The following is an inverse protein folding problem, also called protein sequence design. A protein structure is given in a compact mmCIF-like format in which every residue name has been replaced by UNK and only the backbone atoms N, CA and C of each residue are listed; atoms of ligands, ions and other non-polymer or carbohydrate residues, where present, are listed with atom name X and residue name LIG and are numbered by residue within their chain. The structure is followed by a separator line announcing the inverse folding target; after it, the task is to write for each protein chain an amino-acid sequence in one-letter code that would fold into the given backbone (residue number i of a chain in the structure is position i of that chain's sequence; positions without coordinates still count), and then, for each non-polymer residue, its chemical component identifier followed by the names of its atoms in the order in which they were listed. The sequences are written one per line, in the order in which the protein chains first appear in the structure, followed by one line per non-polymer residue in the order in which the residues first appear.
data_IF_435481364342
#
_entry.id   IF_435481364342
#
_cell.length_a   1.000
_cell.length_b   1.000
_cell.length_c   1.000
_cell.angle_alpha   90.00
_cell.angle_beta   90.00
_cell.angle_gamma   90.00
#
_symmetry.space_group_name_H-M   'P 1'
#
loop_
_entity.id
_entity.type
_entity.pdbx_description
1 polymer ?
#
# COMPACT_ATOMS: atom_id res chain seq x y z
N UNK A 1 64.69 -62.20 28.15
CA UNK A 1 64.05 -61.36 27.81
C UNK A 1 63.02 -60.74 28.51
N UNK A 2 62.51 -60.08 28.68
CA UNK A 2 61.90 -59.33 29.93
C UNK A 2 60.39 -59.25 29.52
N UNK A 3 59.87 -60.05 30.84
CA UNK A 3 58.39 -60.02 31.06
C UNK A 3 57.99 -58.32 31.22
N UNK A 4 57.21 -57.79 30.72
CA UNK A 4 56.71 -55.95 30.86
C UNK A 4 55.53 -56.49 31.83
N UNK A 5 55.53 -55.64 32.92
CA UNK A 5 55.56 -55.28 34.25
C UNK A 5 54.07 -54.30 33.50
N UNK A 6 52.26 -55.31 33.54
CA UNK A 6 51.44 -53.83 33.57
C UNK A 6 51.53 -53.06 34.96
N UNK A 7 51.51 -52.23 34.92
CA UNK A 7 51.15 -51.50 36.19
C UNK A 7 49.61 -50.95 36.31
N UNK A 8 49.32 -51.60 37.65
CA UNK A 8 47.86 -51.04 38.29
C UNK A 8 47.53 -49.89 37.93
N UNK A 9 47.06 -49.17 37.16
CA UNK A 9 45.99 -48.10 36.81
C UNK A 9 45.68 -47.81 38.35
N UNK A 10 45.84 -46.49 38.67
CA UNK A 10 45.18 -46.00 39.94
C UNK A 10 43.61 -46.00 39.86
N UNK A 11 43.11 -46.74 40.78
CA UNK A 11 41.44 -46.75 41.31
C UNK A 11 41.23 -45.54 42.05
N UNK A 12 41.36 -44.17 40.60
CA UNK A 12 40.79 -42.48 41.26
C UNK A 12 39.55 -42.64 40.98
N UNK A 13 38.61 -42.80 42.44
CA UNK A 13 37.30 -42.58 41.94
C UNK A 13 36.33 -43.63 42.68
N UNK A 14 36.79 -44.04 43.80
CA UNK A 14 35.21 -44.59 44.43
C UNK A 14 34.27 -43.43 44.28
N UNK A 15 33.77 -42.94 43.70
CA UNK A 15 32.18 -42.82 43.00
C UNK A 15 32.06 -42.43 45.11
N UNK A 16 31.85 -40.96 45.59
CA UNK A 16 31.43 -40.43 46.63
C UNK A 16 29.78 -41.21 46.17
N UNK A 17 29.40 -41.90 47.17
CA UNK A 17 28.23 -42.26 47.18
C UNK A 17 27.15 -41.26 47.72
N UNK A 18 26.62 -40.58 46.39
CA UNK A 18 25.91 -39.13 46.46
C UNK A 18 24.72 -39.66 46.68
N UNK A 19 24.53 -40.24 47.97
CA UNK A 19 23.28 -40.30 49.05
C UNK A 19 22.22 -39.16 48.56
N UNK A 20 21.20 -38.73 48.13
CA UNK A 20 20.93 -37.47 48.00
C UNK A 20 20.75 -36.80 49.17
N UNK A 21 21.15 -36.03 49.38
CA UNK A 21 20.75 -35.31 51.00
C UNK A 21 19.50 -35.08 51.69
N UNK A 22 18.42 -35.00 50.47
CA UNK A 22 17.33 -34.71 50.64
C UNK A 22 16.67 -36.06 51.10
N UNK A 23 17.15 -37.45 50.64
CA UNK A 23 16.58 -38.42 51.34
C UNK A 23 17.10 -39.30 52.22
N UNK A 24 17.89 -38.85 52.67
CA UNK A 24 19.24 -38.91 53.71
C UNK A 24 18.10 -38.27 55.07
N UNK A 25 17.83 -37.15 54.33
CA UNK A 25 17.27 -35.82 55.94
C UNK A 25 15.71 -36.07 55.52
N UNK A 26 15.19 -36.98 54.45
CA UNK A 26 14.09 -37.29 54.83
C UNK A 26 13.77 -38.76 55.83
N UNK A 27 14.59 -39.77 55.54
CA UNK A 27 15.05 -40.83 56.45
C UNK A 27 14.90 -39.95 58.09
N UNK A 28 15.75 -39.47 58.03
CA UNK A 28 15.94 -39.36 59.28
C UNK A 28 15.14 -38.06 60.51
N UNK A 29 13.67 -37.72 59.27
CA UNK A 29 12.81 -37.02 59.37
C UNK A 29 13.37 -35.45 60.78
N UNK A 30 14.38 -35.19 60.08
CA UNK A 30 14.99 -33.98 60.93
C UNK A 30 14.32 -32.35 60.55
N UNK A 31 14.20 -31.44 61.43
CA UNK A 31 13.67 -30.23 61.80
C UNK A 31 14.28 -29.36 60.58
N UNK A 32 15.12 -29.86 59.64
CA UNK A 32 15.87 -28.90 58.39
C UNK A 32 15.10 -29.71 57.34
N UNK A 33 15.37 -30.96 56.97
CA UNK A 33 13.96 -31.53 56.53
C UNK A 33 12.32 -30.83 56.48
N UNK A 34 11.78 -31.06 57.50
CA UNK A 34 10.57 -30.09 57.51
C UNK A 34 10.50 -28.82 57.42
N UNK A 35 11.62 -28.23 58.06
CA UNK A 35 11.18 -26.70 57.55
C UNK A 35 11.79 -26.21 56.06
N UNK A 36 12.50 -27.30 55.09
CA UNK A 36 13.16 -27.46 53.76
C UNK A 36 11.39 -27.33 53.11
N UNK A 37 11.16 -28.34 53.28
CA UNK A 37 9.85 -28.74 53.05
C UNK A 37 8.54 -27.91 52.63
N UNK A 38 8.69 -27.57 54.02
CA UNK A 38 7.54 -26.26 53.53
C UNK A 38 7.88 -25.09 53.25
N UNK A 39 9.09 -24.19 53.58
CA UNK A 39 9.21 -23.28 52.48
C UNK A 39 10.10 -23.71 51.06
N UNK A 40 9.88 -24.72 50.18
CA UNK A 40 9.95 -25.44 49.05
C UNK A 40 8.07 -25.24 49.07
N UNK A 41 7.29 -25.57 49.64
CA UNK A 41 6.03 -25.39 49.06
C UNK A 41 5.46 -24.26 49.24
N UNK A 42 6.00 -22.95 50.11
CA UNK A 42 5.34 -21.73 49.86
C UNK A 42 6.05 -21.57 48.75
N UNK A 43 7.38 -21.57 48.49
CA UNK A 43 7.70 -20.92 47.00
C UNK A 43 7.11 -21.69 46.10
N UNK A 44 6.89 -23.03 45.49
CA UNK A 44 6.06 -23.55 44.83
C UNK A 44 4.58 -22.43 44.34
N UNK A 45 4.16 -22.54 45.81
CA UNK A 45 2.67 -21.80 45.75
C UNK A 45 2.56 -20.15 45.03
N UNK A 46 4.12 -19.95 45.39
CA UNK A 46 4.20 -18.29 44.67
C UNK A 46 4.86 -18.48 43.23
N UNK A 47 5.38 -19.48 42.76
CA UNK A 47 5.10 -19.25 41.66
C UNK A 47 4.61 -19.75 40.61
N UNK A 48 3.06 -20.83 41.27
CA UNK A 48 1.87 -21.24 40.52
C UNK A 48 0.88 -19.87 40.26
N UNK A 49 1.50 -19.02 41.65
CA UNK A 49 0.25 -17.81 40.81
C UNK A 49 1.05 -16.89 39.94
N UNK A 50 2.48 -16.67 40.08
CA UNK A 50 2.90 -16.06 38.99
C UNK A 50 3.04 -16.38 37.83
N UNK A 51 3.37 -17.55 37.70
CA UNK A 51 2.65 -17.97 36.21
C UNK A 51 1.04 -18.33 35.82
N UNK A 52 0.43 -18.30 36.22
CA UNK A 52 -0.51 -18.19 35.95
C UNK A 52 -1.04 -16.70 35.59
N UNK A 53 -0.44 -15.74 35.90
CA UNK A 53 -0.64 -14.17 35.76
C UNK A 53 0.40 -14.15 34.38
N UNK A 54 1.29 -14.79 34.15
CA UNK A 54 2.40 -14.69 33.37
C UNK A 54 1.21 -15.61 31.95
N UNK A 55 0.75 -16.74 32.18
CA UNK A 55 -0.02 -16.74 30.73
C UNK A 55 -1.22 -16.05 30.72
N UNK A 56 -2.17 -15.47 31.39
CA UNK A 56 -3.45 -14.59 31.53
C UNK A 56 -2.79 -12.99 30.96
N UNK A 57 -1.42 -12.87 31.44
CA UNK A 57 -1.13 -11.96 30.05
C UNK A 57 -0.47 -11.89 28.79
N UNK A 58 -0.21 -13.09 28.34
CA UNK A 58 0.09 -13.62 27.18
C UNK A 58 -0.83 -13.35 26.34
N UNK A 59 -1.83 -13.95 26.87
CA UNK A 59 -2.73 -14.57 26.45
C UNK A 59 -4.05 -12.91 26.37
N UNK A 60 -4.08 -11.93 27.06
CA UNK A 60 -4.51 -10.72 26.74
C UNK A 60 -3.80 -9.97 25.97
N UNK A 61 -2.82 -10.29 25.86
CA UNK A 61 -1.66 -9.13 24.91
C UNK A 61 -2.07 -9.83 23.68
N UNK A 62 -2.61 -10.69 23.15
CA UNK A 62 -2.61 -11.51 22.09
C UNK A 62 -3.83 -10.86 21.80
N UNK A 63 -5.18 -11.41 22.39
CA UNK A 63 -6.40 -10.88 22.48
C UNK A 63 -6.54 -9.32 21.94
N UNK A 64 -5.80 -8.59 22.55
CA UNK A 64 -5.85 -6.68 22.03
C UNK A 64 -5.23 -6.23 21.19
N UNK A 65 -3.78 -7.10 20.43
CA UNK A 65 -3.52 -6.65 19.57
C UNK A 65 -4.43 -7.28 18.06
N UNK A 66 -5.22 -8.46 18.37
CA UNK A 66 -5.89 -9.19 17.42
C UNK A 66 -7.04 -7.63 16.94
N UNK A 67 -7.69 -7.34 18.32
CA UNK A 67 -8.54 -6.37 18.03
C UNK A 67 -8.27 -4.75 17.51
N UNK A 68 -6.62 -4.39 17.65
CA UNK A 68 -6.08 -3.44 16.66
C UNK A 68 -6.20 -4.07 14.98
N UNK A 69 -6.05 -4.68 14.65
CA UNK A 69 -5.96 -5.20 13.23
C UNK A 69 -7.05 -4.63 12.33
N UNK A 70 -8.29 -4.25 12.40
CA UNK A 70 -9.25 -3.64 11.95
C UNK A 70 -8.93 -2.22 11.84
N UNK A 71 -8.50 -1.40 13.35
CA UNK A 71 -8.27 -0.19 13.64
C UNK A 71 -6.37 0.54 12.03
N UNK A 72 -5.79 -0.77 12.11
CA UNK A 72 -4.34 -0.67 11.24
C UNK A 72 -5.13 -1.08 10.21
N UNK A 73 -5.89 -2.15 9.78
CA UNK A 73 -6.34 -2.17 8.14
C UNK A 73 -7.01 -0.63 8.10
N UNK A 74 -7.83 -0.34 8.37
CA UNK A 74 -8.20 1.34 8.14
C UNK A 74 -7.41 2.57 8.02
N UNK A 75 -6.60 2.54 8.87
CA UNK A 75 -5.23 3.60 8.83
C UNK A 75 -4.28 3.06 7.06
N UNK A 76 -4.11 2.26 7.17
CA UNK A 76 -3.10 1.61 6.02
C UNK A 76 -3.40 1.88 5.08
N UNK A 77 -4.89 1.85 4.89
CA UNK A 77 -5.78 1.38 3.06
C UNK A 77 -5.70 2.91 3.04
N UNK A 78 -5.42 4.38 3.48
CA UNK A 78 -5.05 5.27 3.01
C UNK A 78 -3.56 5.71 2.14
N UNK A 79 -2.44 5.21 2.72
CA UNK A 79 -1.15 5.33 2.61
C UNK A 79 -0.98 4.04 1.38
N UNK A 80 -1.41 2.63 1.43
CA UNK A 80 -1.19 2.02 0.71
C UNK A 80 -2.22 1.90 -0.68
N UNK A 81 -3.63 2.30 -0.89
CA UNK A 81 -4.23 2.86 -2.02
C UNK A 81 -4.62 4.39 -1.82
N UNK A 82 -3.46 5.18 -2.58
CA UNK A 82 -3.70 6.35 -2.67
C UNK A 82 -5.12 6.84 -3.80
N UNK A 83 -6.00 7.62 -3.51
CA UNK A 83 -6.86 8.18 -4.58
C UNK A 83 -5.92 7.67 -6.64
N UNK A 84 -6.84 7.51 -6.82
CA UNK A 84 -7.32 7.28 -8.69
C UNK A 84 -7.10 9.01 -8.66
N UNK A 85 -6.10 9.71 -8.63
CA UNK A 85 -5.99 10.93 -9.53
C UNK A 85 -4.98 11.06 -10.49
N UNK A 86 -5.94 11.94 -11.24
CA UNK A 86 -4.46 12.40 -12.73
C UNK A 86 -3.68 12.33 -12.29
N UNK A 87 -2.03 12.00 -13.02
CA UNK A 87 -1.02 13.01 -13.18
C UNK A 87 -1.00 14.56 -13.07
N UNK A 88 -1.24 15.04 -13.31
CA UNK A 88 -1.71 16.30 -13.50
C UNK A 88 -1.74 17.21 -12.04
N UNK A 89 -2.56 15.99 -11.08
CA UNK A 89 -2.39 16.71 -9.88
C UNK A 89 -1.59 16.16 -8.81
N UNK A 90 -1.23 14.86 -9.22
CA UNK A 90 -0.03 14.00 -8.07
C UNK A 90 0.98 13.63 -9.30
N UNK A 91 1.75 13.47 -8.92
CA UNK A 91 3.59 12.54 -9.70
C UNK A 91 3.29 11.53 -9.58
N UNK A 92 3.33 10.59 -10.54
CA UNK A 92 2.75 9.55 -9.82
C UNK A 92 4.26 8.73 -9.81
N UNK A 93 4.98 9.05 -9.93
CA UNK A 93 6.43 8.25 -10.53
C UNK A 93 7.49 8.52 -8.94
N UNK A 94 7.16 9.62 -8.37
CA UNK A 94 7.78 9.70 -6.99
C UNK A 94 7.07 10.20 -5.62
N UNK A 95 5.93 10.89 -6.09
CA UNK A 95 5.12 11.26 -4.93
C UNK A 95 4.08 9.65 -4.37
N UNK A 96 3.30 9.58 -5.65
CA UNK A 96 2.38 8.63 -5.23
C UNK A 96 3.39 7.24 -4.80
N UNK A 97 4.63 6.75 -5.72
CA UNK A 97 5.65 6.12 -5.27
C UNK A 97 5.95 5.55 -3.91
N UNK A 98 6.33 6.88 -3.53
CA UNK A 98 6.71 7.33 -2.16
C UNK A 98 5.27 6.87 -1.03
N UNK A 99 3.91 7.25 -1.59
CA UNK A 99 3.20 7.02 -0.64
C UNK A 99 3.05 5.42 -0.80
N UNK A 100 3.03 4.34 -1.50
CA UNK A 100 3.08 3.31 -1.76
C UNK A 100 3.92 3.01 -1.09
N UNK A 101 5.21 2.62 -1.09
CA UNK A 101 6.44 2.13 -0.36
C UNK A 101 6.36 2.54 1.30
N UNK A 102 5.81 3.95 1.43
CA UNK A 102 5.86 3.76 3.21
C UNK A 102 4.46 2.88 3.15
N UNK A 103 3.59 2.50 2.41
CA UNK A 103 2.37 2.13 2.68
C UNK A 103 2.59 0.53 2.91
N UNK A 104 3.15 0.13 1.97
CA UNK A 104 3.87 -1.00 1.93
C UNK A 104 4.26 -1.54 3.28
N UNK A 105 5.72 -1.15 3.24
CA UNK A 105 6.74 -1.37 4.54
C UNK A 105 5.59 -0.96 6.10
N UNK A 106 4.97 -0.37 5.88
CA UNK A 106 3.92 -0.17 7.18
C UNK A 106 2.86 -1.40 6.84
N UNK A 107 2.51 -1.88 6.35
CA UNK A 107 1.81 -2.85 6.08
C UNK A 107 2.44 -4.31 6.91
N UNK A 108 3.49 -4.34 5.95
CA UNK A 108 4.16 -5.45 6.70
C UNK A 108 4.55 -5.51 8.09
N UNK A 109 5.25 -4.28 8.39
CA UNK A 109 5.25 -4.25 10.19
C UNK A 109 4.32 -4.62 10.92
N UNK A 110 3.26 -4.19 10.30
CA UNK A 110 1.85 -4.53 11.39
C UNK A 110 1.68 -6.02 11.27
N UNK A 111 1.65 -6.46 9.84
CA UNK A 111 0.76 -7.88 9.74
C UNK A 111 1.83 -8.78 10.51
N UNK A 112 3.33 -8.05 10.19
CA UNK A 112 4.87 -9.05 10.76
C UNK A 112 4.08 -9.61 12.73
N UNK A 113 3.87 -8.11 13.24
CA UNK A 113 3.40 -7.75 14.74
C UNK A 113 2.36 -8.52 14.85
N UNK A 114 1.21 -8.67 14.29
CA UNK A 114 -0.12 -9.19 14.79
C UNK A 114 0.40 -10.64 14.56
N UNK A 115 1.01 -11.02 13.81
CA UNK A 115 1.42 -12.54 13.37
C UNK A 115 2.09 -13.14 14.41
N UNK A 116 3.05 -12.24 15.20
CA UNK A 116 4.22 -13.17 16.04
C UNK A 116 3.65 -12.76 17.11
N UNK A 117 2.46 -12.05 17.57
CA UNK A 117 1.77 -11.62 18.87
C UNK A 117 0.77 -12.62 18.87
N UNK A 118 0.19 -13.36 17.85
CA UNK A 118 -0.30 -14.50 18.08
C UNK A 118 0.24 -15.71 18.61
N UNK A 119 0.96 -15.82 17.97
CA UNK A 119 1.71 -16.97 18.36
C UNK A 119 2.25 -17.09 20.04
N UNK A 120 2.43 -16.09 20.75
CA UNK A 120 2.17 -16.01 22.52
C UNK A 120 1.72 -16.82 22.70
N UNK A 121 0.34 -17.16 22.61
CA UNK A 121 -0.54 -17.62 22.93
C UNK A 121 -0.38 -19.31 23.11
N UNK A 122 0.05 -19.86 22.23
CA UNK A 122 0.58 -21.50 22.02
C UNK A 122 2.53 -20.83 22.50
N UNK A 123 3.01 -20.35 22.45
CA UNK A 123 4.30 -20.43 22.71
C UNK A 123 4.39 -19.92 24.23
N UNK A 124 3.70 -19.32 24.63
CA UNK A 124 3.66 -19.01 27.00
C UNK A 124 3.17 -19.48 27.22
N UNK A 125 1.00 -19.06 27.28
CA UNK A 125 0.32 -19.97 27.48
C UNK A 125 0.06 -20.97 27.95
N UNK A 126 -0.40 -21.83 26.57
CA UNK A 126 -0.28 -23.38 26.74
C UNK A 126 0.98 -23.99 27.52
N UNK A 127 1.98 -23.61 27.48
CA UNK A 127 3.03 -24.47 27.95
C UNK A 127 2.75 -24.33 29.59
N UNK A 128 2.67 -23.73 30.17
CA UNK A 128 2.52 -22.32 31.47
C UNK A 128 1.37 -23.48 31.77
N UNK A 129 0.08 -23.42 31.16
CA UNK A 129 -1.12 -24.00 31.35
C UNK A 129 -1.34 -25.17 31.55
N UNK A 130 -0.25 -26.19 30.78
CA UNK A 130 -0.43 -27.72 31.25
C UNK A 130 0.65 -27.97 32.31
N UNK A 131 1.52 -27.57 32.73
CA UNK A 131 2.37 -26.93 33.35
C UNK A 131 1.70 -27.34 34.68
N UNK A 132 1.09 -26.13 35.16
CA UNK A 132 -0.01 -26.09 36.12
C UNK A 132 -0.78 -27.16 36.61
N UNK A 133 -1.57 -27.76 35.09
CA UNK A 133 -2.84 -28.58 35.48
C UNK A 133 -2.37 -30.37 35.50
N UNK A 134 -0.79 -30.41 35.15
CA UNK A 134 -0.36 -31.33 34.99
C UNK A 134 0.72 -31.71 36.25
N UNK A 135 1.81 -31.39 36.12
CA UNK A 135 3.03 -31.16 36.99
C UNK A 135 2.48 -30.81 38.25
N UNK A 136 2.27 -29.56 38.64
CA UNK A 136 2.29 -28.72 39.88
C UNK A 136 1.13 -29.12 40.54
N UNK A 137 0.15 -29.74 39.76
CA UNK A 137 -1.43 -30.26 40.38
C UNK A 137 -0.78 -31.78 40.94
N UNK A 138 0.18 -32.25 40.25
CA UNK A 138 0.34 -33.94 40.74
C UNK A 138 1.78 -33.59 41.79
N UNK A 139 1.98 -32.61 41.85
CA UNK A 139 3.21 -32.58 42.94
C UNK A 139 2.51 -31.93 44.56
N UNK A 140 1.64 -31.27 44.10
CA UNK A 140 0.32 -30.64 45.24
C UNK A 140 -0.40 -31.90 45.75
N UNK A 141 -0.67 -32.84 45.08
CA UNK A 141 -1.38 -34.10 45.74
C UNK A 141 -0.14 -35.01 46.54
N UNK A 142 1.02 -35.11 46.20
CA UNK A 142 1.69 -35.58 46.69
C UNK A 142 2.57 -34.35 48.21
N UNK A 143 2.64 -33.33 47.62
CA UNK A 143 2.67 -32.54 49.05
C UNK A 143 1.61 -32.77 51.02
N UNK A 144 0.11 -32.69 49.71
CA UNK A 144 -0.84 -33.08 50.36
C UNK A 144 -0.94 -34.27 51.09
N UNK A 145 -1.03 -35.39 50.59
CA UNK A 145 -0.41 -36.83 51.51
C UNK A 145 0.79 -36.56 52.10
N UNK A 146 1.95 -36.15 51.94
CA UNK A 146 2.47 -35.59 52.62
C UNK A 146 1.98 -35.03 54.52
N UNK A 147 1.78 -34.11 54.18
CA UNK A 147 1.08 -32.88 55.22
C UNK A 147 -0.35 -34.25 55.92
N UNK A 148 -0.86 -34.66 55.34
CA UNK A 148 -1.51 -35.57 56.29
C UNK A 148 -1.18 -36.99 56.73
N UNK A 149 0.11 -37.60 56.32
CA UNK A 149 0.26 -38.86 57.10
C UNK A 149 1.12 -37.97 58.10
N UNK A 150 2.01 -37.01 58.06
CA UNK A 150 2.61 -36.68 58.73
C UNK A 150 1.91 -36.30 60.01
N UNK A 151 0.50 -35.07 59.69
CA UNK A 151 -0.08 -34.75 61.14
C UNK A 151 -0.65 -36.46 61.97
N UNK A 152 -1.09 -37.40 60.82
CA UNK A 152 -1.40 -38.64 61.86
C UNK A 152 -0.13 -39.31 62.44
N UNK A 153 0.63 -39.75 61.97
CA UNK A 153 2.00 -39.78 62.69
C UNK A 153 2.19 -39.19 64.02
N UNK A 154 2.48 -37.89 63.92
CA UNK A 154 2.54 -36.45 65.11
C UNK A 154 1.10 -36.92 66.17
N UNK A 155 0.03 -36.93 65.30
CA UNK A 155 -0.71 -37.45 66.62
C UNK A 155 -0.60 -38.68 67.19
N UNK A 156 -0.34 -39.81 66.58
CA UNK A 156 -0.15 -41.09 66.83
C UNK A 156 0.94 -40.62 68.32
N UNK A 157 2.31 -40.78 67.49
CA UNK A 157 3.29 -40.71 68.44
C UNK A 157 2.87 -40.00 69.75
N UNK A 158 2.55 -38.05 69.73
CA UNK A 158 1.79 -38.05 70.98
C UNK A 158 1.40 -38.31 72.05
N UNK A 159 0.19 -39.02 71.22
CA UNK A 159 -1.16 -40.40 71.68
C UNK A 159 0.13 -41.58 72.09
N UNK A 160 0.93 -42.34 72.34
CA UNK A 160 1.54 -43.09 72.30
C UNK A 160 2.42 -42.76 73.42
N UNK A 161 2.90 -41.85 73.15
CA UNK A 161 4.18 -41.14 74.22
C UNK A 161 3.58 -40.48 75.65
N UNK A 162 2.19 -40.23 75.84
CA UNK A 162 1.15 -39.64 76.76
C UNK A 162 0.69 -40.95 77.65
N UNK A 163 0.98 -42.41 77.41
CA UNK A 163 -0.07 -43.23 78.25
C UNK A 163 0.76 -43.22 79.74
N UNK A 164 -0.13 -44.00 80.30
CA UNK A 164 0.37 -44.44 81.54
C UNK A 164 1.36 -45.24 81.89
N UNK A 165 2.15 -45.02 82.80
CA UNK A 165 3.14 -46.06 83.03
C UNK A 165 2.58 -47.24 83.70
N UNK A 166 0.92 -47.64 84.18
CA UNK A 166 -0.08 -48.81 84.64
C UNK A 166 -0.47 -49.37 83.50
N UNK A 167 -0.47 -48.81 82.03
CA UNK A 167 -0.98 -49.28 81.15
C UNK A 167 -0.70 -50.95 80.89
N UNK A 168 -1.33 -51.89 80.24
CA UNK A 168 -1.55 -53.04 80.28
C UNK A 168 -0.30 -53.18 78.67
N UNK A 169 0.53 -54.26 78.97
CA UNK A 169 1.40 -54.24 78.08
C UNK A 169 0.32 -54.63 76.87
N UNK A 170 -0.06 -55.15 76.35
CA UNK A 170 -1.33 -55.77 75.06
C UNK A 170 -2.11 -54.72 74.60
N UNK A 171 -2.10 -53.75 75.35
CA UNK A 171 -2.37 -52.41 74.40
C UNK A 171 -1.76 -51.55 74.24
N UNK A 172 -0.53 -51.32 74.85
CA UNK A 172 0.47 -50.61 74.75
C UNK A 172 1.70 -51.15 73.47
N UNK A 173 1.13 -52.55 73.25
CA UNK A 173 1.87 -52.97 71.67
C UNK A 173 0.89 -52.78 70.88
N UNK A 174 -0.35 -53.17 71.14
CA UNK A 174 -1.54 -53.04 70.08
C UNK A 174 -0.80 -51.08 69.05
N UNK A 175 -0.78 -50.50 70.30
CA UNK A 175 -0.46 -48.79 69.59
C UNK A 175 0.83 -48.49 68.97
N UNK A 176 1.65 -49.75 69.86
CA UNK A 176 3.01 -49.26 68.98
C UNK A 176 3.30 -50.02 67.75
N UNK A 177 2.09 -50.93 67.14
CA UNK A 177 1.88 -50.97 66.30
C UNK A 177 1.32 -50.08 65.61
N UNK A 178 -0.01 -49.67 65.40
CA UNK A 178 -0.69 -48.65 64.66
C UNK A 178 0.46 -47.53 64.68
N UNK A 179 1.35 -47.40 65.65
CA UNK A 179 2.13 -46.29 65.52
C UNK A 179 3.58 -46.51 64.33
N UNK A 180 3.60 -47.65 64.28
CA UNK A 180 4.68 -47.90 63.31
C UNK A 180 4.26 -47.77 61.95
N UNK A 181 3.07 -48.63 61.94
CA UNK A 181 2.10 -48.20 60.45
C UNK A 181 2.00 -46.82 59.77
N UNK A 182 1.68 -46.07 61.03
CA UNK A 182 1.30 -44.33 60.77
C UNK A 182 2.96 -44.01 60.45
N UNK A 183 4.06 -44.41 61.21
CA UNK A 183 5.17 -44.03 60.80
C UNK A 183 5.73 -44.52 59.18
N UNK A 184 5.98 -44.94 58.91
CA UNK A 184 5.47 -46.11 57.73
C UNK A 184 5.58 -45.01 56.66
N UNK A 185 4.02 -45.35 56.62
CA UNK A 185 3.02 -44.05 55.99
C UNK A 185 4.00 -43.04 55.56
N UNK A 186 4.29 -42.36 56.63
CA UNK A 186 4.97 -41.04 56.83
C UNK A 186 6.24 -40.87 55.70
N UNK A 187 7.28 -42.34 56.28
CA UNK A 187 8.29 -42.36 55.58
C UNK A 187 8.33 -42.19 53.83
N UNK A 188 7.12 -43.30 53.74
CA UNK A 188 7.07 -43.27 52.23
C UNK A 188 6.41 -41.64 51.43
N UNK A 189 5.61 -41.30 52.28
CA UNK A 189 5.31 -39.51 51.47
C UNK A 189 6.67 -38.52 51.48
N UNK A 190 7.10 -38.66 52.69
CA UNK A 190 8.68 -38.26 52.72
C UNK A 190 9.58 -37.91 51.64
N UNK A 191 9.76 -39.64 51.16
CA UNK A 191 10.36 -40.22 50.66
C UNK A 191 9.15 -40.05 48.79
N UNK A 192 8.66 -40.05 48.44
CA UNK A 192 7.94 -39.72 47.30
C UNK A 192 8.18 -38.00 46.71
N UNK A 193 8.01 -37.43 48.00
CA UNK A 193 7.82 -35.68 47.66
C UNK A 193 9.72 -35.71 47.76
N UNK A 194 10.50 -36.04 48.46
CA UNK A 194 11.75 -35.68 48.59
C UNK A 194 12.36 -36.28 46.90
N UNK A 195 11.75 -37.15 46.35
CA UNK A 195 12.39 -37.74 45.03
C UNK A 195 11.07 -36.66 43.92
N UNK A 196 9.85 -36.24 44.30
CA UNK A 196 9.23 -35.31 42.97
C UNK A 196 9.91 -33.80 43.39
N UNK A 197 10.49 -33.34 44.67
CA UNK A 197 10.74 -32.06 44.55
C UNK A 197 11.68 -31.86 43.39
N UNK A 198 12.64 -32.17 43.27
CA UNK A 198 13.88 -31.71 42.67
C UNK A 198 13.43 -32.59 40.84
N UNK A 199 12.27 -32.71 40.83
CA UNK A 199 11.43 -33.04 39.61
C UNK A 199 11.00 -32.27 38.83
N UNK A 200 10.04 -31.15 39.65
CA UNK A 200 9.50 -30.62 39.48
C UNK A 200 9.50 -29.22 39.48
N UNK A 201 10.63 -29.11 39.94
CA UNK A 201 11.85 -27.91 39.99
C UNK A 201 12.39 -27.60 38.13
N UNK A 202 13.07 -28.89 37.84
CA UNK A 202 13.60 -29.45 36.79
C UNK A 202 12.80 -29.15 35.45
N UNK A 203 11.56 -29.61 35.74
CA UNK A 203 10.61 -29.54 34.63
C UNK A 203 10.22 -27.93 34.57
N UNK A 204 9.83 -26.92 35.83
CA UNK A 204 9.75 -25.35 35.62
C UNK A 204 11.12 -25.08 35.13
N UNK A 205 12.66 -25.36 35.45
CA UNK A 205 13.19 -25.04 35.05
C UNK A 205 13.67 -25.17 33.00
N UNK A 206 13.35 -26.16 32.80
CA UNK A 206 12.84 -26.57 31.38
C UNK A 206 11.97 -26.01 30.39
N UNK A 207 10.84 -25.74 31.36
CA UNK A 207 9.73 -24.67 31.18
C UNK A 207 9.93 -23.30 30.56
N UNK A 208 10.69 -22.76 31.70
CA UNK A 208 11.07 -21.42 31.75
C UNK A 208 11.95 -20.76 30.61
N UNK A 209 13.05 -21.79 30.49
CA UNK A 209 14.18 -21.83 29.50
C UNK A 209 13.56 -22.14 28.64
N UNK A 210 12.28 -22.87 27.74
CA UNK A 210 11.79 -23.47 27.08
C UNK A 210 10.83 -21.88 26.34
N UNK A 211 9.79 -21.50 26.74
CA UNK A 211 9.39 -20.12 26.65
C UNK A 211 10.03 -19.45 26.44
N UNK A 212 11.31 -18.46 26.82
CA UNK A 212 11.73 -17.68 26.95
C UNK A 212 13.09 -18.06 25.28
N UNK A 213 13.18 -18.99 25.33
CA UNK A 213 13.78 -19.07 23.78
C UNK A 213 13.02 -19.17 22.69
N UNK A 214 11.63 -19.93 22.73
CA UNK A 214 10.63 -20.03 21.64
C UNK A 214 10.32 -18.61 21.50
N UNK A 215 9.89 -17.62 22.48
CA UNK A 215 9.50 -16.06 22.13
C UNK A 215 10.78 -15.33 21.85
N UNK A 216 11.85 -15.85 22.27
CA UNK A 216 13.00 -14.75 21.46
C UNK A 216 13.13 -15.16 20.17
N UNK A 217 13.07 -16.43 19.64
CA UNK A 217 13.42 -17.28 18.24
C UNK A 217 12.28 -16.30 17.26
N UNK A 218 11.12 -16.20 17.84
CA UNK A 218 9.96 -15.58 17.36
C UNK A 218 9.98 -14.10 17.14
N UNK A 219 10.59 -13.36 17.88
CA UNK A 219 10.73 -11.79 17.85
C UNK A 219 12.22 -12.01 17.03
N UNK A 220 13.28 -12.63 17.05
CA UNK A 220 13.99 -12.24 15.99
C UNK A 220 14.01 -12.81 14.53
N UNK A 221 12.79 -13.43 14.40
CA UNK A 221 12.65 -13.59 13.02
C UNK A 221 11.73 -12.15 12.62
N UNK A 222 11.17 -11.94 13.17
CA UNK A 222 10.25 -10.71 13.34
C UNK A 222 10.91 -9.87 12.65
N UNK A 223 11.88 -9.40 13.78
CA UNK A 223 13.14 -8.21 13.77
C UNK A 223 14.05 -8.61 12.05
N UNK A 224 14.46 -9.42 11.93
CA UNK A 224 15.26 -10.04 10.81
C UNK A 224 14.28 -9.46 9.45
N UNK A 225 13.03 -10.02 9.44
CA UNK A 225 12.29 -10.34 8.30
C UNK A 225 11.83 -8.56 7.71
N UNK A 226 12.02 -7.93 8.91
CA UNK A 226 11.21 -6.33 8.73
C UNK A 226 12.55 -5.73 8.26
N UNK A 227 13.75 -5.90 9.47
CA UNK A 227 14.80 -5.19 9.25
C UNK A 227 15.59 -5.41 7.17
N UNK A 228 15.13 -6.91 6.93
CA UNK A 228 15.39 -6.52 5.38
C UNK A 228 14.45 -6.08 4.52
N UNK A 229 13.36 -5.75 4.83
CA UNK A 229 12.13 -5.19 3.92
C UNK A 229 12.42 -3.60 4.46
N UNK A 230 12.90 -2.92 5.32
CA UNK A 230 13.18 -1.59 5.86
C UNK A 230 14.47 -1.18 5.29
N UNK A 231 15.40 -2.19 4.59
CA UNK A 231 16.70 -1.47 4.31
C UNK A 231 16.59 -1.81 2.80
N UNK A 232 15.43 -2.68 2.16
CA UNK A 232 14.95 -2.23 0.60
C UNK A 232 14.23 -1.41 0.35
N UNK A 233 13.01 -0.78 1.00
CA UNK A 233 12.70 0.40 0.54
C UNK A 233 13.33 1.75 1.42
N UNK A 234 14.27 1.45 2.38
CA UNK A 234 14.91 2.70 2.55
C UNK A 234 15.79 3.65 1.51
N UNK A 235 16.67 2.68 0.48
CA UNK A 235 17.46 2.98 -0.67
C UNK A 235 16.71 3.74 -1.38
N UNK A 236 15.04 3.13 -1.72
CA UNK A 236 14.17 4.01 -2.61
C UNK A 236 13.80 5.02 -2.43
N UNK A 237 13.55 5.11 -0.89
CA UNK A 237 12.90 6.60 0.06
C UNK A 237 14.06 7.42 -0.06
N UNK A 238 15.12 7.01 0.10
CA UNK A 238 16.36 7.96 -0.11
C UNK A 238 16.52 8.84 -1.40
N UNK A 239 16.46 7.64 -2.43
CA UNK A 239 16.50 8.10 -3.89
C UNK A 239 15.70 9.13 -3.92
N UNK A 240 13.67 8.82 -3.80
CA UNK A 240 12.67 9.98 -3.91
C UNK A 240 12.74 11.35 -2.60
N UNK A 241 13.59 11.03 -1.77
CA UNK A 241 13.38 12.46 -0.99
C UNK A 241 14.52 13.24 -1.85
N UNK A 242 15.77 12.56 -2.33
CA UNK A 242 16.55 13.55 -3.19
C UNK A 242 16.41 13.88 -3.92
N UNK A 243 15.28 13.37 -5.02
CA UNK A 243 14.85 13.92 -6.06
C UNK A 243 13.90 15.47 -5.40
N UNK A 244 12.88 15.28 -4.48
CA UNK A 244 12.54 16.30 -3.56
C UNK A 244 13.07 17.07 -2.97
N UNK A 245 14.73 17.08 -2.84
CA UNK A 245 15.23 17.89 -2.57
C UNK A 245 15.91 19.10 -3.99
N UNK A 246 15.74 18.09 -4.51
CA UNK A 246 16.31 18.77 -6.34
C UNK A 246 15.19 19.50 -7.22
N UNK A 247 14.17 19.50 -6.88
CA UNK A 247 12.63 19.65 -7.24
C UNK A 247 12.77 20.95 -6.32
N UNK A 248 12.88 21.22 -4.61
CA UNK A 248 12.59 22.37 -4.12
C UNK A 248 13.99 23.63 -4.18
N UNK A 249 15.50 22.42 -4.67
CA UNK A 249 16.40 23.67 -5.70
C UNK A 249 16.19 24.43 -6.59
N UNK A 250 15.34 23.81 -7.34
CA UNK A 250 14.77 24.57 -8.95
C UNK A 250 13.45 25.25 -8.70
N UNK A 251 12.93 24.71 -7.56
CA UNK A 251 11.41 25.71 -7.47
C UNK A 251 11.67 27.04 -8.12
N UNK A 252 12.96 28.02 -6.98
CA UNK A 252 12.65 28.91 -7.23
C UNK A 252 13.17 29.93 -8.78
N UNK A 253 14.07 29.18 -9.53
CA UNK A 253 14.26 29.14 -10.60
C UNK A 253 13.42 29.23 -11.43
N UNK A 254 12.63 27.81 -11.48
CA UNK A 254 11.57 27.60 -12.45
C UNK A 254 10.50 28.71 -12.28
N UNK A 255 10.01 28.66 -11.16
CA UNK A 255 8.86 30.37 -10.74
C UNK A 255 9.29 31.25 -11.49
N UNK A 256 10.51 31.95 -11.34
CA UNK A 256 11.01 32.91 -11.92
C UNK A 256 10.95 33.05 -13.50
N UNK A 257 11.07 31.84 -14.46
CA UNK A 257 11.33 31.81 -15.28
C UNK A 257 9.39 31.79 -15.91
N UNK A 258 8.94 31.72 -14.94
CA UNK A 258 7.09 31.06 -14.93
C UNK A 258 6.67 32.84 -15.08
N UNK A 259 6.96 32.84 -14.06
CA UNK A 259 6.31 34.51 -14.20
C UNK A 259 7.05 35.54 -15.27
N UNK A 260 8.15 35.46 -15.71
CA UNK A 260 9.03 36.22 -16.60
C UNK A 260 7.88 35.60 -17.52
N UNK A 261 7.79 34.95 -17.95
CA UNK A 261 7.39 34.31 -19.40
C UNK A 261 5.71 34.34 -19.74
N UNK A 262 5.00 34.42 -18.20
CA UNK A 262 3.89 34.61 -17.84
C UNK A 262 3.92 36.01 -18.37
N UNK A 263 4.26 37.46 -17.62
CA UNK A 263 4.52 38.42 -18.35
C UNK A 263 4.45 38.82 -19.77
N UNK A 264 5.67 38.11 -20.58
CA UNK A 264 6.37 38.74 -21.82
C UNK A 264 4.62 37.89 -22.79
N UNK A 265 4.34 36.77 -22.38
CA UNK A 265 2.95 36.24 -22.85
C UNK A 265 1.65 37.04 -22.73
N UNK A 266 1.35 37.65 -21.45
CA UNK A 266 0.62 38.74 -21.41
C UNK A 266 0.32 39.85 -21.72
N UNK A 267 1.64 40.12 -21.89
CA UNK A 267 1.99 41.65 -22.88
C UNK A 267 1.83 41.44 -24.24
N UNK A 268 2.39 40.68 -25.14
CA UNK A 268 1.68 40.33 -26.44
C UNK A 268 0.25 39.73 -26.52
N UNK A 269 -0.11 39.27 -25.70
CA UNK A 269 -1.51 38.75 -26.06
C UNK A 269 -2.31 40.27 -25.99
N UNK A 270 -2.03 41.25 -24.85
CA UNK A 270 -2.82 42.18 -24.21
C UNK A 270 -2.69 43.26 -25.75
N UNK A 271 -1.39 43.33 -26.18
CA UNK A 271 -1.11 44.38 -27.65
C UNK A 271 -1.54 43.71 -28.21
N UNK A 272 -1.91 42.45 -28.71
CA UNK A 272 -2.52 41.63 -30.17
C UNK A 272 -3.86 41.58 -29.88
N UNK A 273 -4.26 41.90 -28.94
CA UNK A 273 -6.06 42.13 -28.23
C UNK A 273 -6.86 43.11 -28.46
N UNK A 274 -5.09 44.37 -28.66
CA UNK A 274 -5.65 46.25 -27.93
C UNK A 274 -6.36 46.58 -28.94
N UNK A 275 -7.87 47.12 -28.78
CA UNK A 275 -8.65 47.75 -30.04
C UNK A 275 -7.93 48.88 -30.68
N UNK A 276 -8.21 48.76 -32.49
CA UNK A 276 -7.32 50.14 -32.47
C UNK A 276 -7.62 51.61 -32.02
N UNK A 277 -6.73 52.23 -32.08
CA UNK A 277 -7.38 54.10 -31.77
C UNK A 277 -7.41 54.64 -32.73
N UNK A 278 -7.27 54.39 -34.43
CA UNK A 278 -7.43 55.00 -35.24
C UNK A 278 -8.89 54.99 -35.77
N UNK A 279 -9.81 55.77 -36.03
CA UNK A 279 -11.16 55.89 -36.19
C UNK A 279 -11.53 54.92 -37.32
N UNK A 280 -10.44 55.42 -38.35
CA UNK A 280 -10.53 54.65 -39.77
C UNK A 280 -10.87 53.20 -39.72
N UNK A 281 -10.03 52.31 -38.93
CA UNK A 281 -10.54 50.88 -38.66
C UNK A 281 -11.49 50.66 -38.41
N UNK A 282 -12.85 51.38 -38.07
CA UNK A 282 -13.68 51.56 -37.72
C UNK A 282 -14.75 51.31 -38.72
N UNK A 283 -14.28 52.13 -39.56
CA UNK A 283 -15.11 52.86 -40.93
C UNK A 283 -15.17 51.50 -42.00
N UNK A 284 -14.82 50.28 -41.08
CA UNK A 284 -14.70 49.28 -42.48
C UNK A 284 -15.73 48.50 -41.89
N UNK A 285 -17.16 49.08 -42.77
CA UNK A 285 -18.09 47.81 -42.38
C UNK A 285 -18.35 47.21 -42.92
N UNK A 286 -18.96 46.00 -43.21
CA UNK A 286 -18.77 45.13 -44.04
C UNK A 286 -20.10 45.25 -45.40
N UNK A 287 -20.05 46.53 -45.28
CA UNK A 287 -21.04 46.77 -46.37
C UNK A 287 -20.53 47.50 -48.03
N UNK A 288 -21.30 47.04 -49.03
CA UNK A 288 -20.47 46.76 -50.22
C UNK A 288 -19.99 48.19 -50.77
N UNK A 289 -20.05 49.36 -50.14
CA UNK A 289 -19.56 50.36 -50.99
C UNK A 289 -17.51 50.89 -50.60
N UNK A 290 -16.65 50.02 -51.34
CA UNK A 290 -15.53 50.72 -51.54
C UNK A 290 -15.27 50.44 -52.44
N UNK A 291 -16.08 50.71 -53.85
CA UNK A 291 -15.66 50.14 -55.59
C UNK A 291 -14.63 51.06 -56.19
N UNK A 292 -13.54 51.61 -55.10
CA UNK A 292 -12.60 52.53 -55.82
C UNK A 292 -11.24 52.57 -54.85
N UNK A 293 -11.43 51.28 -54.17
CA UNK A 293 -9.80 51.26 -53.72
C UNK A 293 -9.58 49.42 -54.26
N UNK A 294 -8.48 49.43 -55.13
CA UNK A 294 -7.88 47.64 -54.65
C UNK A 294 -7.31 47.41 -53.85
N UNK A 295 -7.75 46.07 -53.40
CA UNK A 295 -7.50 45.52 -52.37
C UNK A 295 -5.65 45.21 -52.47
N UNK A 296 -4.92 46.19 -52.96
CA UNK A 296 -3.19 45.26 -53.33
C UNK A 296 -2.79 46.80 -52.47
N UNK A 297 -3.61 47.86 -51.80
CA UNK A 297 -2.97 48.98 -50.92
C UNK A 297 -3.01 48.19 -49.81
N UNK A 298 -3.68 47.30 -48.81
CA UNK A 298 -3.57 46.92 -47.56
C UNK A 298 -2.37 46.55 -47.63
N UNK A 299 -1.29 46.38 -46.67
CA UNK A 299 0.05 46.18 -46.84
C UNK A 299 0.10 44.32 -46.58
N UNK A 300 -0.87 43.55 -47.25
CA UNK A 300 -0.54 42.39 -47.16
C UNK A 300 0.29 41.78 -47.91
N UNK A 301 1.77 42.07 -47.63
CA UNK A 301 2.61 41.16 -48.12
C UNK A 301 2.98 40.25 -46.97
N UNK A 302 2.22 39.64 -45.86
CA UNK A 302 2.65 38.65 -45.37
C UNK A 302 1.85 37.45 -46.00
N UNK A 303 2.95 36.23 -46.61
CA UNK A 303 2.15 35.13 -47.19
C UNK A 303 0.75 34.49 -45.87
N UNK A 304 0.20 34.56 -46.35
CA UNK A 304 -1.43 34.05 -45.95
C UNK A 304 -1.05 33.09 -45.50
N UNK A 305 -1.18 32.44 -43.63
CA UNK A 305 -1.02 30.75 -43.38
C UNK A 305 -1.96 29.92 -43.53
N UNK A 306 -1.90 28.85 -44.77
CA UNK A 306 -2.91 28.32 -44.80
C UNK A 306 -3.75 27.47 -43.70
N UNK A 307 -3.13 27.80 -42.48
CA UNK A 307 -3.75 27.54 -41.39
C UNK A 307 -4.34 28.72 -40.24
N UNK A 308 -5.55 28.29 -39.55
CA UNK A 308 -5.93 29.43 -39.03
C UNK A 308 -6.68 28.65 -37.77
N UNK A 309 -6.70 28.99 -36.46
CA UNK A 309 -7.72 28.22 -35.37
C UNK A 309 -8.11 29.90 -34.55
N UNK A 310 -8.83 29.78 -33.71
CA UNK A 310 -9.79 30.47 -32.61
C UNK A 310 -11.30 30.83 -32.78
N UNK A 311 -11.72 31.65 -31.76
CA UNK A 311 -13.20 31.37 -31.45
C UNK A 311 -13.87 31.93 -32.57
N UNK A 312 -14.62 31.61 -33.02
CA UNK A 312 -15.62 31.96 -34.10
C UNK A 312 -17.23 31.94 -33.39
N UNK A 313 -18.21 33.24 -34.14
CA UNK A 313 -19.69 32.41 -33.41
C UNK A 313 -20.26 32.01 -34.93
N UNK A 314 -20.87 30.90 -34.47
CA UNK A 314 -21.22 30.03 -35.46
C UNK A 314 -22.91 30.29 -35.42
N UNK A 315 -23.92 30.75 -36.45
CA UNK A 315 -25.11 30.94 -36.63
C UNK A 315 -25.83 29.10 -35.96
N UNK A 316 -26.90 29.27 -35.79
CA UNK A 316 -27.07 27.88 -35.23
C UNK A 316 -28.80 28.45 -34.87
N UNK A 317 -29.52 27.42 -35.72
CA UNK A 317 -31.29 27.48 -35.40
C UNK A 317 -31.52 26.55 -33.99
N UNK A 318 -32.19 27.79 -33.11
CA UNK A 318 -32.67 26.78 -31.89
C UNK A 318 -34.00 26.97 -31.36
N UNK A 319 -34.77 26.15 -31.03
CA UNK A 319 -36.28 26.22 -30.34
C UNK A 319 -37.18 25.94 -31.59
N UNK A 320 -38.70 25.61 -31.05
CA UNK A 320 -39.97 26.13 -31.44
C UNK A 320 -40.85 26.67 -30.84
N UNK A 321 -41.20 28.47 -32.10
CA UNK A 321 -40.83 28.20 -32.98
C UNK A 321 -38.95 28.56 -32.87
N UNK A 322 -38.34 28.88 -34.82
CA UNK A 322 -37.26 28.56 -34.55
C UNK A 322 -36.75 30.56 -34.27
N UNK A 323 -35.87 29.90 -33.80
CA UNK A 323 -35.07 31.29 -33.45
C UNK A 323 -33.39 31.22 -34.02
N UNK A 324 -32.97 32.14 -34.50
CA UNK A 324 -31.55 32.39 -34.69
C UNK A 324 -31.39 32.44 -33.62
N UNK A 325 -29.93 31.61 -33.52
CA UNK A 325 -28.89 31.93 -31.79
C UNK A 325 -27.46 31.82 -32.81
N UNK A 326 -26.35 32.22 -32.05
CA UNK A 326 -25.24 32.48 -32.27
C UNK A 326 -24.69 32.29 -30.70
N UNK A 327 -23.56 30.76 -31.50
CA UNK A 327 -23.04 29.65 -30.37
C UNK A 327 -21.65 30.07 -30.31
N UNK A 328 -20.48 30.67 -29.56
CA UNK A 328 -19.46 30.63 -29.50
C UNK A 328 -18.42 29.31 -29.63
N UNK A 329 -17.92 28.86 -30.61
CA UNK A 329 -17.15 27.99 -30.95
C UNK A 329 -15.74 28.00 -30.95
N UNK A 330 -14.75 27.35 -30.99
CA UNK A 330 -13.30 27.17 -31.80
C UNK A 330 -12.92 26.83 -33.20
N UNK A 331 -13.31 27.61 -33.99
CA UNK A 331 -12.62 27.15 -35.10
C UNK A 331 -11.72 26.50 -35.72
N UNK A 332 -11.58 25.50 -36.29
CA UNK A 332 -9.93 25.29 -36.60
C UNK A 332 -9.84 24.87 -38.30
N UNK A 333 -8.92 25.53 -39.15
CA UNK A 333 -8.91 25.22 -40.20
C UNK A 333 -7.02 24.69 -40.37
N UNK A 334 -7.28 23.14 -40.34
CA UNK A 334 -5.63 22.50 -40.35
C UNK A 334 -5.50 21.47 -40.65
N UNK A 335 -3.99 21.16 -42.13
CA UNK A 335 -4.09 20.64 -42.58
C UNK A 335 -5.21 20.08 -43.82
N UNK A 336 -5.63 21.46 -44.59
CA UNK A 336 -7.09 21.18 -45.14
C UNK A 336 -8.38 20.78 -44.74
N UNK A 337 -8.46 21.02 -43.37
CA UNK A 337 -9.57 20.03 -42.72
C UNK A 337 -9.95 21.88 -42.19
N UNK A 338 -11.79 21.78 -42.07
CA UNK A 338 -12.53 22.58 -41.37
C UNK A 338 -12.87 22.26 -40.78
N UNK A 339 -13.14 22.50 -39.43
CA UNK A 339 -14.10 21.73 -37.78
C UNK A 339 -14.00 22.96 -37.20
N UNK A 340 -14.79 22.36 -36.02
CA UNK A 340 -15.46 22.74 -34.34
C UNK A 340 -15.15 22.40 -33.39
N UNK A 341 -14.28 22.78 -32.25
CA UNK A 341 -13.90 22.42 -31.23
C UNK A 341 -14.60 22.42 -30.08
N UNK A 342 -15.48 22.20 -29.32
CA UNK A 342 -16.64 22.50 -28.41
C UNK A 342 -16.26 21.56 -26.77
N UNK A 343 -16.31 22.15 -25.70
CA UNK A 343 -16.36 21.61 -24.47
C UNK A 343 -18.04 21.11 -24.18
N UNK A 344 -17.40 19.22 -23.87
CA UNK A 344 -18.60 18.67 -24.01
C UNK A 344 -19.26 18.86 -22.58
N UNK A 345 -20.96 19.21 -22.68
CA UNK A 345 -21.21 19.37 -21.26
C UNK A 345 -21.34 18.49 -20.48
N UNK A 346 -21.16 17.18 -20.73
CA UNK A 346 -21.66 16.10 -20.05
C UNK A 346 -20.01 15.38 -19.51
N UNK A 347 -19.05 15.58 -20.41
CA UNK A 347 -17.50 14.74 -20.17
C UNK A 347 -16.79 15.73 -19.85
N UNK A 348 -17.06 16.84 -20.23
CA UNK A 348 -16.01 18.17 -19.55
C UNK A 348 -15.01 18.34 -21.00
N UNK A 349 -14.69 17.10 -21.38
CA UNK A 349 -13.38 17.24 -22.61
C UNK A 349 -13.83 17.92 -23.69
N UNK A 350 -13.23 17.83 -24.64
CA UNK A 350 -13.10 18.67 -26.36
C UNK A 350 -13.62 17.69 -26.97
N UNK A 351 -15.16 18.37 -27.53
CA UNK A 351 -15.46 16.97 -28.63
C UNK A 351 -15.30 18.43 -29.65
N UNK A 352 -15.34 17.75 -31.40
CA UNK A 352 -14.88 17.94 -32.61
C UNK A 352 -16.17 18.32 -33.23
N UNK A 353 -16.51 18.70 -34.14
CA UNK A 353 -17.92 18.73 -35.22
C UNK A 353 -17.39 18.17 -35.81
N UNK A 354 -18.71 17.51 -37.14
CA UNK A 354 -17.85 17.56 -38.55
C UNK A 354 -16.61 17.63 -39.01
N UNK A 355 -15.46 17.23 -39.64
CA UNK A 355 -14.74 17.51 -40.34
C UNK A 355 -15.20 17.85 -41.95
N UNK A 356 -14.42 19.13 -42.49
CA UNK A 356 -14.91 19.57 -43.71
C UNK A 356 -13.48 19.54 -44.36
N UNK A 357 -13.45 19.14 -45.46
CA UNK A 357 -12.19 19.08 -46.34
C UNK A 357 -12.32 20.55 -47.20
N UNK A 358 -11.46 21.13 -47.36
CA UNK A 358 -11.11 22.41 -47.54
C UNK A 358 -11.30 23.25 -49.22
N UNK A 359 -11.31 21.65 -50.37
CA UNK A 359 -11.55 22.03 -51.28
C UNK A 359 -13.12 21.66 -51.62
N UNK A 360 -13.85 21.18 -50.55
CA UNK A 360 -15.54 21.29 -50.77
C UNK A 360 -16.25 22.34 -50.08
N UNK A 361 -15.16 23.18 -49.40
CA UNK A 361 -15.96 24.78 -49.01
C UNK A 361 -15.60 25.80 -50.55
N UNK A 362 -16.45 26.49 -50.15
CA UNK A 362 -16.46 28.12 -50.98
C UNK A 362 -16.57 29.03 -49.96
N UNK A 363 -15.73 30.17 -49.29
CA UNK A 363 -15.58 30.62 -48.38
C UNK A 363 -16.04 32.18 -49.45
N UNK A 364 -17.07 32.75 -48.53
CA UNK A 364 -17.16 34.28 -49.35
C UNK A 364 -17.62 35.24 -47.91
N UNK A 365 -17.57 36.51 -48.08
CA UNK A 365 -18.05 37.13 -47.10
C UNK A 365 -19.47 37.19 -46.92
N UNK A 366 -20.23 37.38 -45.98
CA UNK A 366 -21.50 37.86 -45.55
C UNK A 366 -22.43 38.64 -45.41
N UNK A 367 -22.45 39.57 -46.77
CA UNK A 367 -22.70 40.74 -46.86
C UNK A 367 -24.13 41.59 -46.36
N UNK A 368 -25.10 40.16 -46.75
CA UNK A 368 -26.70 39.88 -46.13
C UNK A 368 -26.98 39.88 -44.98
N UNK A 369 -25.93 39.34 -43.72
CA UNK A 369 -26.15 39.36 -42.23
C UNK A 369 -26.12 40.26 -41.80
N UNK A 370 -26.67 40.73 -40.93
CA UNK A 370 -27.55 42.26 -39.92
C UNK A 370 -25.89 42.02 -39.18
N UNK A 371 -25.08 41.51 -38.86
CA UNK A 371 -24.25 41.14 -37.74
C UNK A 371 -22.57 41.45 -38.30
N UNK A 372 -22.27 42.41 -37.99
CA UNK A 372 -20.91 42.90 -38.53
C UNK A 372 -19.94 41.44 -38.70
N UNK A 373 -18.74 41.45 -39.74
CA UNK A 373 -17.91 40.34 -39.74
C UNK A 373 -18.32 38.82 -39.88
N UNK A 374 -19.29 38.77 -40.45
CA UNK A 374 -19.79 37.59 -40.84
C UNK A 374 -19.26 36.80 -42.19
N UNK A 375 -19.09 35.95 -42.17
CA UNK A 375 -18.74 35.04 -43.62
C UNK A 375 -19.36 33.50 -43.75
N UNK A 376 -19.61 33.25 -45.31
CA UNK A 376 -20.36 31.75 -45.20
C UNK A 376 -19.43 31.02 -45.68
N UNK A 377 -19.39 29.83 -45.17
CA UNK A 377 -18.42 28.68 -45.58
C UNK A 377 -19.87 28.09 -45.94
N UNK A 378 -19.61 27.97 -47.38
CA UNK A 378 -20.97 27.14 -48.17
C UNK A 378 -20.13 25.42 -48.62
N UNK A 379 -21.10 24.72 -48.81
CA UNK A 379 -20.46 23.25 -48.90
C UNK A 379 -21.73 22.58 -50.30
N UNK A 380 -21.38 22.14 -50.37
CA UNK A 380 -22.72 21.41 -51.68
C UNK A 380 -24.19 21.38 -51.00
N UNK A 381 -24.04 20.71 -49.79
CA UNK A 381 -24.93 20.45 -49.21
C UNK A 381 -25.69 21.48 -48.09
N UNK A 382 -24.50 22.20 -47.40
CA UNK A 382 -24.88 22.96 -45.92
C UNK A 382 -24.39 24.05 -46.63
N UNK A 383 -24.62 25.33 -45.46
CA UNK A 383 -23.81 26.81 -45.34
C UNK A 383 -23.94 26.92 -43.88
N UNK A 384 -22.50 27.27 -43.79
CA UNK A 384 -21.97 27.13 -42.60
C UNK A 384 -21.92 28.95 -42.22
N UNK A 385 -22.97 30.01 -41.06
CA UNK A 385 -22.50 30.97 -41.24
C UNK A 385 -21.65 31.60 -39.41
N UNK A 386 -20.82 32.05 -40.24
CA UNK A 386 -19.70 32.06 -38.27
C UNK A 386 -19.33 33.68 -39.19
N UNK A 387 -19.22 34.37 -37.85
CA UNK A 387 -18.53 35.64 -37.27
C UNK A 387 -17.61 35.79 -36.31
N UNK A 388 -16.60 36.79 -37.11
CA UNK A 388 -15.35 36.98 -36.45
C UNK A 388 -15.55 38.06 -35.62
N UNK A 389 -14.32 38.63 -34.54
CA UNK A 389 -14.59 39.51 -33.54
C UNK A 389 -14.53 40.85 -34.36
N UNK A 390 -13.78 41.03 -35.50
CA UNK A 390 -13.21 42.38 -36.19
C UNK A 390 -13.26 42.09 -37.16
N UNK A 391 -12.69 43.17 -37.98
CA UNK A 391 -12.08 43.53 -39.99
C UNK A 391 -11.23 42.65 -40.18
N UNK A 392 -10.10 42.64 -39.49
CA UNK A 392 -8.66 41.75 -39.33
C UNK A 392 -9.41 40.29 -39.33
N UNK A 393 -10.04 40.10 -38.49
CA UNK A 393 -10.12 38.60 -38.17
C UNK A 393 -10.88 38.22 -39.00
N UNK A 394 -11.41 38.66 -39.85
CA UNK A 394 -12.85 38.85 -41.13
C UNK A 394 -11.82 38.21 -42.46
N UNK A 395 -11.14 38.88 -42.96
CA UNK A 395 -9.98 38.89 -43.64
C UNK A 395 -9.07 37.70 -43.62
N UNK A 396 -8.48 37.42 -42.34
CA UNK A 396 -7.43 36.95 -41.51
C UNK A 396 -8.11 35.03 -41.59
N UNK A 397 -9.31 34.82 -41.53
CA UNK A 397 -10.11 33.93 -41.95
C UNK A 397 -10.39 33.32 -43.17
N UNK A 398 -10.81 34.60 -44.31
CA UNK A 398 -11.27 34.38 -45.79
C UNK A 398 -9.65 33.89 -46.40
N UNK A 399 -8.67 34.97 -46.35
CA UNK A 399 -6.97 34.58 -46.59
C UNK A 399 -6.44 33.12 -45.96
N UNK A 400 -6.75 32.75 -45.18
CA UNK A 400 -6.10 31.29 -44.38
C UNK A 400 -7.12 30.20 -45.09
N UNK A 401 -8.10 30.33 -45.92
CA UNK A 401 -9.03 28.96 -46.36
C UNK A 401 -8.37 29.26 -47.52
N UNK A 402 -8.49 30.84 -48.32
CA UNK A 402 -7.90 30.34 -49.93
C UNK A 402 -6.00 30.09 -49.76
N UNK A 403 -5.71 30.73 -48.97
CA UNK A 403 -4.50 29.63 -49.05
C UNK A 403 -4.39 28.65 -48.86
N UNK A 404 -4.94 27.88 -47.74
CA UNK A 404 -5.47 26.23 -47.54
C UNK A 404 -5.70 25.70 -48.76
N UNK A 405 -6.41 26.14 -49.39
CA UNK A 405 -7.43 25.64 -50.87
C UNK A 405 -6.07 25.51 -52.25
N UNK A 406 -5.50 26.79 -52.26
CA UNK A 406 -4.58 26.56 -52.52
C UNK A 406 -3.23 26.12 -52.56
N UNK A 407 -2.68 25.77 -51.32
CA UNK A 407 -2.31 24.52 -51.23
C UNK A 407 -2.13 22.78 -51.31
N UNK A 408 -3.73 23.11 -51.04
CA UNK A 408 -4.20 21.59 -50.95
C UNK A 408 -4.24 21.23 -52.58
N UNK A 409 -4.60 21.87 -53.67
CA UNK A 409 -4.39 22.48 -54.86
C UNK A 409 -3.19 21.10 -55.30
N UNK A 410 -2.17 22.26 -54.62
CA UNK A 410 -0.51 22.40 -55.17
C UNK A 410 0.12 21.06 -55.15
N UNK A 411 -0.29 20.57 -53.44
CA UNK A 411 0.30 19.13 -52.97
C UNK A 411 -0.77 18.45 -52.45
N UNK A 412 -1.47 17.35 -53.28
CA UNK A 412 -1.97 16.81 -52.56
C UNK A 412 -1.75 15.44 -51.51
N UNK A 413 -0.58 14.96 -51.73
CA UNK A 413 0.08 14.76 -50.73
C UNK A 413 0.18 15.33 -49.48
N UNK A 414 0.08 16.45 -49.31
CA UNK A 414 0.69 17.07 -47.76
C UNK A 414 -0.64 16.90 -46.53
N UNK A 415 -1.71 16.43 -47.27
CA UNK A 415 -3.02 16.42 -46.45
C UNK A 415 -3.12 15.68 -45.39
N UNK A 416 -2.70 14.04 -45.84
CA UNK A 416 -2.25 13.14 -45.07
C UNK A 416 -2.32 12.80 -43.69
N UNK A 417 -3.92 13.00 -42.97
CA UNK A 417 -3.57 13.07 -41.32
C UNK A 417 -3.67 11.43 -41.40
N UNK A 418 -2.48 11.22 -40.99
CA UNK A 418 -2.24 9.44 -40.56
C UNK A 418 -2.73 9.47 -38.52
N UNK A 419 -3.64 8.86 -38.58
CA UNK A 419 -4.31 9.00 -37.97
C UNK A 419 -4.95 6.98 -37.69
N UNK A 420 -4.11 6.33 -36.23
CA UNK A 420 -3.98 4.98 -36.01
C UNK A 420 -4.65 4.26 -37.27
N UNK A 421 -4.20 3.63 -37.56
CA UNK A 421 -4.56 2.05 -37.70
C UNK A 421 -5.47 1.59 -39.11
N UNK A 422 -6.19 2.16 -39.91
CA UNK A 422 -6.75 2.42 -40.84
C UNK A 422 -7.04 3.04 -42.23
N UNK A 423 -6.06 2.49 -43.11
CA UNK A 423 -5.51 3.16 -44.73
C UNK A 423 -6.89 3.71 -45.31
N UNK A 424 -7.53 4.77 -45.13
CA UNK A 424 -8.67 4.84 -45.85
C UNK A 424 -8.00 6.02 -47.26
N UNK A 425 -8.43 5.30 -48.41
CA UNK A 425 -7.85 6.11 -49.43
C UNK A 425 -8.91 7.13 -50.39
N UNK A 426 -8.97 8.07 -49.13
CA UNK A 426 -9.25 9.85 -49.97
C UNK A 426 -9.14 10.80 -48.92
N UNK A 427 -8.15 10.97 -50.09
CA UNK A 427 -7.29 12.84 -49.29
C UNK A 427 -8.66 13.53 -48.50
N UNK A 428 -8.34 14.09 -47.09
CA UNK A 428 -8.94 14.33 -45.97
C UNK A 428 -9.75 16.31 -47.07
N UNK A 429 -9.24 17.09 -47.73
CA UNK A 429 -9.18 18.10 -48.09
C UNK A 429 -10.27 17.75 -48.86
N UNK A 430 -10.87 16.60 -49.66
CA UNK A 430 -11.88 15.96 -50.27
C UNK A 430 -13.48 15.06 -49.70
N UNK A 431 -12.99 15.24 -48.25
CA UNK A 431 -14.14 14.24 -47.55
C UNK A 431 -15.30 15.50 -46.59
N UNK A 432 -16.02 14.91 -46.32
CA UNK A 432 -16.74 15.21 -44.76
C UNK A 432 -16.74 14.10 -44.27
N UNK A 433 -16.40 14.10 -43.03
CA UNK A 433 -16.20 13.35 -42.19
C UNK A 433 -16.83 13.09 -40.64
N UNK A 434 -17.37 12.10 -40.12
CA UNK A 434 -18.27 12.86 -38.94
C UNK A 434 -17.37 12.78 -37.93
N UNK A 435 -17.89 13.88 -36.89
CA UNK A 435 -16.30 13.72 -35.71
C UNK A 435 -15.74 12.11 -35.04
N UNK A 436 -14.82 12.76 -34.93
CA UNK A 436 -14.36 11.15 -34.35
C UNK A 436 -14.37 10.61 -32.60
N UNK A 437 -14.56 9.68 -32.28
CA UNK A 437 -15.07 9.05 -31.15
C UNK A 437 -13.91 10.03 -29.87
N UNK A 438 -14.25 10.56 -29.13
CA UNK A 438 -13.59 11.60 -28.24
C UNK A 438 -12.14 10.54 -27.70
N UNK A 439 -10.96 10.13 -28.12
CA UNK A 439 -10.03 9.33 -27.65
C UNK A 439 -9.81 10.63 -25.69
N UNK A 440 -9.82 11.42 -25.56
CA UNK A 440 -9.64 12.32 -24.65
C UNK A 440 -10.57 11.88 -23.68
N UNK A 441 -11.77 11.13 -23.64
CA UNK A 441 -12.64 10.90 -22.49
C UNK A 441 -11.76 9.54 -21.89
N UNK A 442 -10.69 9.78 -21.02
CA UNK A 442 -10.28 8.53 -20.16
C UNK A 442 -11.38 8.20 -19.73
N UNK A 443 -12.04 6.73 -20.20
CA UNK A 443 -12.82 6.25 -19.34
C UNK A 443 -12.31 5.77 -18.18
N UNK A 444 -12.59 6.08 -16.99
CA UNK A 444 -11.68 5.61 -15.00
C UNK A 444 -11.45 4.15 -15.07
N UNK A 445 -12.16 2.96 -16.23
CA UNK A 445 -11.54 2.23 -16.04
C UNK A 445 -10.19 2.19 -16.53
N UNK A 446 -9.88 2.58 -17.83
CA UNK A 446 -8.50 2.57 -18.52
C UNK A 446 -7.62 2.57 -17.54
N UNK A 447 -7.58 3.06 -16.07
CA UNK A 447 -6.82 3.04 -15.27
C UNK A 447 -6.47 1.53 -14.57
N UNK A 448 -7.10 1.05 -14.99
CA UNK A 448 -7.07 -0.17 -13.86
C UNK A 448 -6.46 -1.44 -14.90
N UNK A 449 -5.73 -0.92 -16.25
CA UNK A 449 -4.58 -2.27 -16.80
C UNK A 449 -3.36 -1.91 -16.44
N UNK A 450 -2.90 -2.77 -15.70
CA UNK A 450 -0.79 -2.76 -15.39
C UNK A 450 -0.57 -2.83 -16.83
N UNK A 451 0.46 -2.58 -17.37
CA UNK A 451 1.02 -2.74 -18.55
C UNK A 451 2.15 -4.00 -18.51
N UNK A 452 1.36 -4.58 -19.37
CA UNK A 452 2.18 -5.99 -20.04
C UNK A 452 3.40 -6.10 -20.59
N UNK A 453 4.30 -5.88 -19.69
CA UNK A 453 5.90 -5.46 -20.21
C UNK A 453 6.00 -6.97 -21.77
N UNK A 454 6.15 -6.05 -22.74
CA UNK A 454 6.64 -7.13 -23.78
C UNK A 454 7.71 -8.06 -23.44
N UNK A 455 7.35 -9.51 -23.76
CA UNK A 455 8.87 -9.96 -23.25
C UNK A 455 9.07 -9.96 -24.54
N UNK A 456 10.76 -9.84 -24.41
CA UNK A 456 11.50 -10.42 -25.84
C UNK A 456 11.89 -11.73 -25.59
N UNK A 457 11.34 -12.74 -26.66
CA UNK A 457 11.86 -14.15 -27.29
C UNK A 457 13.05 -13.82 -28.07
N UNK A 458 13.85 -14.23 -26.89
CA UNK A 458 15.29 -14.49 -27.06
C UNK A 458 15.08 -15.67 -26.91
N UNK A 459 15.44 -16.30 -28.80
CA UNK A 459 16.04 -18.00 -28.69
C UNK A 459 16.81 -18.78 -28.04
N UNK A 460 16.60 -19.37 -27.09
CA UNK A 460 17.70 -20.41 -26.91
C UNK A 460 17.24 -21.97 -26.62
N UNK A 461 18.27 -22.82 -27.67
CA UNK A 461 17.66 -24.29 -28.15
C UNK A 461 18.57 -24.85 -26.61
N UNK A 462 18.40 -25.97 -26.47
CA UNK A 462 19.14 -27.12 -25.30
C UNK A 462 18.47 -28.34 -25.54
N UNK A 463 18.60 -29.39 -26.43
CA UNK A 463 18.40 -30.65 -26.37
C UNK A 463 17.77 -30.86 -24.97
N UNK A 464 17.28 -31.96 -24.62
CA UNK A 464 17.66 -33.04 -23.66
C UNK A 464 16.88 -33.98 -23.96
N UNK A 465 16.86 -35.19 -24.56
CA UNK A 465 16.40 -36.40 -25.05
C UNK A 465 16.59 -37.14 -23.27
N UNK A 466 15.41 -37.82 -22.73
CA UNK A 466 15.32 -39.04 -22.05
C UNK A 466 14.16 -39.80 -22.22
N UNK A 467 13.96 -40.89 -22.95
CA UNK A 467 13.13 -42.01 -23.18
C UNK A 467 12.27 -42.81 -21.93
N UNK A 468 11.32 -43.15 -22.34
CA UNK A 468 10.23 -43.39 -21.31
C UNK A 468 10.02 -45.19 -20.66
N UNK A 469 9.52 -45.77 -20.62
CA UNK A 469 7.79 -45.62 -20.71
C UNK A 469 7.51 -45.04 -19.99
#
# INVERSE_FOLDING_TARGET
MSTQAQTPLPQVGKLVSVVPVGLKEAALDSPTFRATTLHFSDQIDFIEKWLDGYAKAATRLSCELTALESVVSNFLSYSTHPLVVSEAVVDHDYTLLAMRRCGEGSKDLWSGLITTTRKLESLISEPIRDFIQEDLRHFKEIRRNLEATQKSYDYLQARYASQSKSKEASALREEAFQLHEAHKAYLKAAMDYSVQGPQVRNALDRLLVKVSCDQWREFRGFHNHNSGTFSKWSREMDRIKGWLHEMEGSEKSSKRELLSTRKHIEEAAEFAARPSRELEDYNISTVPYLGSRPISNLNVSKEMRPEKQGWLYLRTLSGKPARTVWVKRWAFLKHGIFGCLVQGSRTGGVEESERIGVLLCSIRPAFQEERRFCFQVKTKNNTIMLQADNQKELMEWIGAFEAAKQKALENPASTDLSVSGKVTVQDPAFSISQPPASEFAADPADSLTPYKRRAWSGRAQYDTSCSGP
#
